data_IF_329595627149
#
_entry.id   IF_329595627149
#
_cell.length_a   1.000
_cell.length_b   1.000
_cell.length_c   1.000
_cell.angle_alpha   90.00
_cell.angle_beta   90.00
_cell.angle_gamma   90.00
#
_symmetry.space_group_name_H-M   'P 1'
#
loop_
_entity.id
_entity.type
_entity.pdbx_description
1 polymer ?
#
# COMPACT_ATOMS: atom_id res chain seq x y z
N UNK A 1 15.10 -8.10 -16.21
CA UNK A 1 16.23 -8.63 -15.63
C UNK A 1 15.87 -9.41 -14.36
N UNK A 2 14.54 -9.26 -13.54
CA UNK A 2 14.19 -9.54 -12.53
C UNK A 2 13.83 -10.82 -12.14
N UNK A 3 13.58 -11.83 -13.26
CA UNK A 3 13.45 -13.05 -12.79
C UNK A 3 14.31 -13.69 -12.52
N UNK A 4 15.25 -13.61 -12.10
CA UNK A 4 16.63 -14.13 -11.57
C UNK A 4 16.73 -14.34 -9.96
N UNK A 5 16.11 -13.02 -9.38
CA UNK A 5 16.08 -13.01 -7.51
C UNK A 5 14.53 -13.32 -7.56
N UNK A 6 13.55 -13.78 -7.80
CA UNK A 6 12.29 -14.28 -7.34
C UNK A 6 12.27 -15.13 -6.46
N UNK A 7 13.08 -16.16 -6.45
CA UNK A 7 13.81 -17.11 -5.66
C UNK A 7 14.19 -16.99 -4.50
N UNK A 8 14.60 -15.52 -4.10
CA UNK A 8 15.25 -15.37 -3.08
C UNK A 8 14.30 -14.10 -2.16
N UNK A 9 13.07 -14.01 -2.92
CA UNK A 9 12.81 -13.37 -1.86
C UNK A 9 10.77 -13.40 -2.19
N UNK A 10 10.33 -14.05 -1.19
CA UNK A 10 9.15 -15.20 -1.30
C UNK A 10 7.98 -14.16 -0.90
N UNK A 11 8.03 -12.71 -1.13
CA UNK A 11 6.99 -12.07 -1.16
C UNK A 11 7.30 -11.65 -2.78
N UNK A 12 7.96 -11.59 -3.32
CA UNK A 12 7.57 -11.60 -5.02
C UNK A 12 7.18 -13.05 -5.61
N UNK A 13 7.41 -14.65 -4.65
CA UNK A 13 6.73 -15.03 -4.99
C UNK A 13 5.02 -15.09 -5.14
N UNK A 14 4.85 -14.42 -4.20
CA UNK A 14 3.02 -14.40 -3.27
C UNK A 14 2.76 -13.65 -4.45
N UNK A 15 3.52 -12.57 -4.78
CA UNK A 15 2.87 -11.34 -6.11
C UNK A 15 2.57 -11.82 -7.16
N UNK A 16 3.31 -13.24 -7.39
CA UNK A 16 2.62 -13.99 -8.88
C UNK A 16 1.62 -14.93 -8.53
N UNK A 17 1.66 -15.26 -7.22
CA UNK A 17 0.69 -16.36 -7.05
C UNK A 17 -0.68 -15.86 -6.46
N UNK A 18 -0.73 -15.00 -5.79
CA UNK A 18 -2.33 -13.31 -6.25
C UNK A 18 -2.39 -13.26 -7.10
N UNK A 19 -3.40 -13.30 -7.65
CA UNK A 19 -4.54 -12.97 -8.86
C UNK A 19 -4.97 -11.28 -8.35
N UNK A 20 -4.04 -10.51 -8.61
CA UNK A 20 -4.47 -9.08 -8.32
C UNK A 20 -5.64 -8.03 -8.99
N UNK A 21 -5.76 -8.70 -9.92
CA UNK A 21 -6.79 -8.18 -10.85
C UNK A 21 -8.23 -8.04 -10.77
N UNK A 22 -8.89 -8.95 -9.84
CA UNK A 22 -10.40 -8.64 -8.96
C UNK A 22 -9.91 -7.69 -7.38
N UNK A 23 -8.71 -7.94 -6.93
CA UNK A 23 -8.65 -7.08 -5.89
C UNK A 23 -8.84 -5.36 -6.43
N UNK A 24 -8.11 -5.35 -7.38
CA UNK A 24 -8.00 -4.03 -8.09
C UNK A 24 -9.09 -3.27 -8.47
N UNK A 25 -10.09 -4.46 -9.54
CA UNK A 25 -11.28 -4.14 -9.79
C UNK A 25 -12.32 -3.56 -8.45
N UNK A 26 -12.13 -4.65 -7.63
CA UNK A 26 -13.19 -4.31 -6.07
C UNK A 26 -12.31 -2.44 -5.39
N UNK A 27 -11.22 -2.15 -5.58
CA UNK A 27 -10.25 -1.33 -5.38
C UNK A 27 -11.10 0.07 -6.21
N UNK A 28 -10.83 0.27 -7.43
CA UNK A 28 -11.70 0.99 -8.50
C UNK A 28 -13.31 1.22 -8.27
N UNK A 29 -13.72 0.27 -8.05
CA UNK A 29 -15.32 0.28 -7.40
C UNK A 29 -16.01 1.30 -6.46
N UNK A 30 -15.11 0.96 -5.52
CA UNK A 30 -15.02 2.00 -4.20
C UNK A 30 -14.02 3.40 -4.34
N UNK A 31 -13.36 3.40 -5.47
CA UNK A 31 -12.74 4.97 -5.96
C UNK A 31 -13.72 5.56 -6.67
N UNK A 32 -14.73 5.45 -7.39
CA UNK A 32 -15.71 6.10 -7.72
C UNK A 32 -16.61 6.76 -6.98
N UNK A 33 -16.79 5.86 -5.55
CA UNK A 33 -17.17 6.84 -4.17
C UNK A 33 -16.88 8.01 -3.89
N UNK A 34 -15.32 7.97 -3.61
CA UNK A 34 -14.89 8.77 -2.83
C UNK A 34 -14.12 10.08 -4.18
N UNK A 35 -14.06 9.64 -5.24
CA UNK A 35 -13.67 10.67 -6.03
C UNK A 35 -14.91 11.69 -6.23
N UNK A 36 -15.94 11.19 -5.93
CA UNK A 36 -17.21 12.15 -5.66
C UNK A 36 -17.28 13.26 -4.47
N UNK A 37 -16.45 12.71 -3.17
CA UNK A 37 -16.50 13.62 -2.69
C UNK A 37 -15.43 14.10 -2.08
N UNK A 38 -14.07 13.88 -3.30
CA UNK A 38 -12.85 14.49 -2.56
C UNK A 38 -12.53 14.63 -3.95
N UNK A 39 -12.50 16.05 -4.68
CA UNK A 39 -11.68 16.78 -6.17
C UNK A 39 -10.59 16.95 -5.95
N UNK A 40 -9.53 15.39 -6.13
CA UNK A 40 -8.61 15.23 -6.70
C UNK A 40 -8.47 14.01 -7.60
N UNK A 41 -7.22 14.22 -8.28
CA UNK A 41 -6.29 12.68 -8.36
C UNK A 41 -5.83 11.74 -7.32
N UNK A 42 -6.05 11.07 -7.07
CA UNK A 42 -5.47 9.88 -5.95
C UNK A 42 -3.08 9.98 -6.18
N UNK A 43 -3.58 10.73 -5.61
CA UNK A 43 -1.44 10.75 -5.33
C UNK A 43 -0.87 9.74 -6.04
N UNK A 44 -1.50 8.40 -5.19
CA UNK A 44 -1.15 6.78 -5.35
C UNK A 44 -1.90 6.13 -5.77
N UNK A 45 -0.94 5.13 -6.45
CA UNK A 45 -1.90 4.00 -6.98
C UNK A 45 -2.97 3.19 -5.91
N UNK A 46 -3.84 2.69 -6.24
CA UNK A 46 -4.85 2.18 -4.81
C UNK A 46 -4.67 0.70 -4.73
N UNK A 47 -3.85 -0.01 -5.50
CA UNK A 47 -3.49 -1.45 -5.36
C UNK A 47 -2.19 -1.33 -4.67
N UNK A 48 -1.50 -0.33 -4.76
CA UNK A 48 0.25 -0.39 -3.93
C UNK A 48 0.07 -0.07 -2.93
N UNK A 49 -0.70 1.38 -2.62
CA UNK A 49 -1.21 1.64 -1.22
C UNK A 49 -2.03 0.18 0.03
N UNK A 50 -2.62 -0.68 -1.04
CA UNK A 50 -3.22 -1.84 -0.48
C UNK A 50 -2.71 -2.67 -0.07
N UNK A 51 -1.32 -3.18 -0.67
CA UNK A 51 -0.18 -3.94 -0.39
C UNK A 51 0.44 -3.28 0.56
N UNK A 52 0.79 -2.64 0.76
CA UNK A 52 1.45 -1.73 1.69
C UNK A 52 1.05 -2.08 2.65
N UNK A 53 -0.15 -1.56 3.07
CA UNK A 53 -0.56 -2.12 4.17
C UNK A 53 -1.23 -3.18 4.52
N UNK A 54 -1.64 -4.27 3.48
CA UNK A 54 -1.24 -5.43 4.14
C UNK A 54 0.02 -6.12 4.29
N UNK A 55 1.00 -5.54 3.74
CA UNK A 55 2.32 -6.03 4.36
C UNK A 55 2.58 -5.42 6.07
N UNK A 56 2.47 -4.74 5.81
CA UNK A 56 1.97 -3.99 7.53
C UNK A 56 1.44 -5.12 8.04
N UNK A 57 0.08 -5.61 7.98
CA UNK A 57 -0.44 -6.41 8.48
C UNK A 57 0.36 -7.77 8.95
N UNK A 58 0.89 -8.42 7.64
CA UNK A 58 1.37 -9.86 7.78
C UNK A 58 2.52 -9.78 8.68
N UNK A 59 3.46 -8.52 8.41
CA UNK A 59 4.36 -8.20 9.50
C UNK A 59 4.22 -7.45 10.87
N UNK A 60 2.97 -7.57 11.47
CA UNK A 60 2.88 -6.74 12.68
C UNK A 60 3.25 -5.18 12.69
N UNK A 61 3.49 -4.53 11.91
CA UNK A 61 4.44 -3.07 11.42
C UNK A 61 3.52 -2.21 12.10
N UNK A 62 3.80 -1.33 12.87
CA UNK A 62 3.37 -0.13 12.26
C UNK A 62 3.16 1.41 11.71
N UNK A 63 2.90 2.22 11.29
CA UNK A 63 2.48 2.83 9.95
C UNK A 63 4.25 3.69 9.95
N UNK A 64 4.58 4.32 11.49
CA UNK A 64 6.07 4.60 11.31
C UNK A 64 6.82 3.22 10.76
N UNK A 65 6.91 2.19 11.13
CA UNK A 65 7.92 1.24 10.57
C UNK A 65 7.69 0.54 9.36
N UNK A 66 6.25 0.97 8.79
CA UNK A 66 6.05 0.10 7.19
C UNK A 66 6.53 1.41 6.09
N UNK A 67 6.46 2.41 6.97
CA UNK A 67 7.72 3.86 6.11
C UNK A 67 8.92 3.22 6.04
N UNK A 68 9.44 3.01 6.76
CA UNK A 68 11.39 3.02 7.10
C UNK A 68 11.24 1.41 6.62
N UNK A 69 10.40 0.44 6.70
CA UNK A 69 10.56 -0.71 5.51
C UNK A 69 10.04 -0.71 4.13
N UNK A 70 9.23 0.12 3.87
CA UNK A 70 9.51 0.21 2.27
C UNK A 70 10.92 1.33 1.66
N UNK A 71 11.19 1.96 2.38
CA UNK A 71 12.36 2.62 2.34
C UNK A 71 13.49 1.66 2.33
N UNK A 72 13.95 1.07 3.24
CA UNK A 72 15.03 0.24 3.24
C UNK A 72 15.16 -0.91 3.16
N UNK A 73 13.85 -1.77 2.54
CA UNK A 73 13.17 -3.20 2.42
C UNK A 73 13.54 -3.05 0.89
N UNK A 74 13.90 -3.72 -0.03
CA UNK A 74 14.17 -3.72 -1.60
C UNK A 74 12.64 -4.80 -1.66
N UNK A 75 12.55 -5.33 -1.07
CA UNK A 75 11.81 -6.21 -1.46
C UNK A 75 10.12 -6.13 -0.96
N UNK A 76 9.92 -5.18 0.04
CA UNK A 76 8.51 -4.39 0.19
C UNK A 76 8.34 -3.37 -0.83
N UNK A 77 9.48 -2.62 -1.00
CA UNK A 77 9.12 -1.59 -2.52
C UNK A 77 8.71 -2.18 -3.63
N UNK A 78 9.65 -3.88 -3.88
CA UNK A 78 9.09 -4.49 -4.86
C UNK A 78 7.84 -4.91 -5.20
N UNK A 79 7.32 -5.14 -4.14
CA UNK A 79 5.83 -6.10 -3.75
C UNK A 79 5.07 -4.87 -4.11
N UNK A 80 5.15 -3.78 -3.46
CA UNK A 80 4.00 -2.64 -3.80
C UNK A 80 4.17 -1.96 -5.37
N UNK A 81 5.62 -2.30 -5.68
CA UNK A 81 5.42 -1.26 -7.21
C UNK A 81 5.30 -0.30 -6.63
N UNK A 82 5.52 0.80 -6.00
CA UNK A 82 6.31 2.44 -5.94
C UNK A 82 7.33 2.54 -6.95
N UNK A 83 6.87 3.77 -7.34
CA UNK A 83 7.76 4.40 -8.39
C UNK A 83 8.82 5.14 -7.03
N UNK A 84 10.48 5.02 -7.09
CA UNK A 84 11.36 5.66 -6.25
C UNK A 84 10.90 6.97 -5.57
N UNK A 85 10.10 7.77 -6.20
CA UNK A 85 10.08 9.15 -5.95
C UNK A 85 8.35 9.15 -4.68
N UNK A 86 8.04 8.06 -5.16
CA UNK A 86 6.32 8.11 -4.99
C UNK A 86 5.90 6.77 -3.43
N UNK A 87 7.19 7.12 -2.81
CA UNK A 87 7.02 5.96 -1.34
C UNK A 87 6.13 7.17 -0.66
N UNK A 88 4.97 6.47 0.00
CA UNK A 88 4.22 7.32 0.36
C UNK A 88 4.95 7.45 2.10
N UNK A 89 4.84 8.29 2.76
CA UNK A 89 4.76 8.51 4.16
C UNK A 89 3.96 8.33 5.20
N UNK A 90 4.32 7.80 6.46
CA UNK A 90 3.17 7.27 7.80
C UNK A 90 2.25 7.96 7.70
N UNK A 91 2.10 9.06 7.43
CA UNK A 91 0.64 10.21 7.79
C UNK A 91 -0.03 9.47 6.45
N UNK A 92 0.58 9.18 4.95
CA UNK A 92 -0.79 8.93 4.15
C UNK A 92 -0.93 6.97 4.11
N UNK A 93 -0.30 6.64 4.66
CA UNK A 93 -0.48 5.14 5.45
C UNK A 93 -1.33 5.21 6.31
N UNK A 94 -1.29 5.91 7.34
CA UNK A 94 -2.43 5.83 8.59
C UNK A 94 -3.52 6.76 7.72
N UNK A 95 -3.80 7.79 7.21
CA UNK A 95 -4.67 8.17 6.68
C UNK A 95 -5.80 7.16 5.82
N UNK A 96 -4.76 6.39 5.03
CA UNK A 96 -5.67 5.27 4.07
C UNK A 96 -6.31 3.96 5.05
N UNK A 97 -5.22 3.87 6.11
CA UNK A 97 -5.69 2.67 6.59
C UNK A 97 -7.24 2.94 7.79
N UNK A 98 -7.02 4.28 8.37
CA UNK A 98 -7.89 5.00 8.91
C UNK A 98 -9.61 5.31 8.05
N UNK A 99 -9.11 5.36 6.88
CA UNK A 99 -10.57 4.89 5.64
C UNK A 99 -10.50 3.80 5.60
N UNK A 100 -10.26 2.74 5.79
CA UNK A 100 -11.05 1.33 5.47
C UNK A 100 -11.42 0.71 7.04
N UNK A 101 -10.61 1.12 8.25
CA UNK A 101 -11.22 1.02 9.04
C UNK A 101 -12.04 2.01 9.71
N UNK A 102 -13.85 1.70 9.68
CA UNK A 102 -14.73 2.68 10.23
C UNK A 102 -14.63 2.86 11.88
N UNK A 103 -13.39 3.14 12.39
CA UNK A 103 -12.85 3.42 13.78
C UNK A 103 -12.23 4.60 13.96
N UNK A 104 -12.91 5.54 14.96
CA UNK A 104 -11.78 6.43 15.56
C UNK A 104 -10.89 7.10 14.92
N UNK A 105 -10.31 8.11 14.32
CA UNK A 105 -9.44 9.04 13.66
C UNK A 105 -8.05 8.62 14.95
N UNK A 106 -6.79 8.12 14.38
CA UNK A 106 -5.34 9.13 14.53
C UNK A 106 -5.56 10.04 15.32
N UNK A 107 -5.26 10.56 16.24
CA UNK A 107 -5.19 12.63 16.97
C UNK A 107 -3.99 12.82 16.06
N UNK A 108 -3.19 11.99 15.58
CA UNK A 108 -1.37 12.49 15.49
C UNK A 108 -1.57 12.62 13.87
N UNK A 109 -2.41 12.25 13.00
CA UNK A 109 -2.62 12.20 11.40
C UNK A 109 -3.41 13.31 10.66
N UNK A 110 -3.14 14.60 11.33
CA UNK A 110 -3.72 15.51 11.30
C UNK A 110 -2.83 16.61 10.69
N UNK A 111 -1.73 16.37 10.46
CA UNK A 111 -0.76 17.68 10.08
C UNK A 111 -0.33 17.71 8.82
#
# INVERSE_FOLDING_TARGET
MIAKHIDRFPLLKLDQVIDWQPIEQYLNRQRTRYLRDHRGRPAYPLLSMFKAVLLGQWHSLSDPELEHSLITRIDFNLFCRFDELSIPDYSTLCRYRNRRHKTTPCPNCWN
#
